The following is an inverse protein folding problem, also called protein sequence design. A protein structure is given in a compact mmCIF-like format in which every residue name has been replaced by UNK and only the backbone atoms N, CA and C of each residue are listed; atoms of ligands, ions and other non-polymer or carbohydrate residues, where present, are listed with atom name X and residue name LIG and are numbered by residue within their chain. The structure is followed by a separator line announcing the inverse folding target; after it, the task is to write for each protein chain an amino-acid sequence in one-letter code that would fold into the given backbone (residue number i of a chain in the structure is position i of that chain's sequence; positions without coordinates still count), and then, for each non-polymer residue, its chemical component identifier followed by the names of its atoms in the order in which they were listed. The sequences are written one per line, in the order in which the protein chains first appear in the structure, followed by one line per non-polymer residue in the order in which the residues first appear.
data_IF_332189190717
#
_entry.id   IF_332189190717
#
_cell.length_a   1.000
_cell.length_b   1.000
_cell.length_c   1.000
_cell.angle_alpha   90.00
_cell.angle_beta   90.00
_cell.angle_gamma   90.00
#
_symmetry.space_group_name_H-M   'P 1'
#
loop_
_entity.id
_entity.type
_entity.pdbx_description
1 polymer ?
#
# COMPACT_ATOMS: atom_id res chain seq x y z
N UNK A 1 -35.15 -16.22 -8.72
CA UNK A 1 -34.91 -14.92 -8.70
C UNK A 1 -33.14 -14.47 -7.51
N UNK A 2 -32.19 -15.27 -8.04
CA UNK A 2 -30.91 -14.92 -7.19
C UNK A 2 -30.23 -13.33 -7.02
N UNK A 3 -31.16 -12.07 -6.59
CA UNK A 3 -30.75 -10.61 -6.80
C UNK A 3 -29.31 -11.18 -5.99
N UNK A 4 -28.70 -10.44 -7.47
CA UNK A 4 -27.08 -9.91 -6.96
C UNK A 4 -27.35 -9.10 -5.17
N UNK A 5 -27.04 -9.34 -4.07
CA UNK A 5 -26.69 -8.60 -3.07
C UNK A 5 -25.77 -7.82 -3.19
N UNK A 6 -25.80 -6.15 -2.80
CA UNK A 6 -24.64 -5.71 -3.11
C UNK A 6 -23.57 -6.16 -1.95
N UNK A 7 -22.38 -6.24 -2.60
CA UNK A 7 -21.06 -6.22 -1.61
C UNK A 7 -20.58 -5.27 -1.18
N UNK A 8 -19.77 -4.82 -0.07
CA UNK A 8 -18.58 -3.98 0.22
C UNK A 8 -17.56 -4.62 -0.40
N UNK A 9 -16.72 -3.66 -1.61
CA UNK A 9 -15.51 -4.12 -1.67
C UNK A 9 -14.48 -3.84 -0.91
N UNK A 10 -14.57 -2.33 -0.30
CA UNK A 10 -13.23 -1.56 0.44
C UNK A 10 -14.11 -1.06 1.57
N UNK A 11 -13.24 -1.59 3.22
CA UNK A 11 -13.38 -0.77 4.52
C UNK A 11 -12.17 -0.33 4.78
N UNK A 12 -11.92 0.68 3.88
CA UNK A 12 -10.22 1.09 4.53
C UNK A 12 -10.16 1.90 5.64
N UNK A 13 -9.28 1.69 6.72
CA UNK A 13 -9.00 2.34 7.85
C UNK A 13 -7.51 3.14 7.85
N UNK A 14 -7.54 4.26 7.62
CA UNK A 14 -6.14 5.12 7.39
C UNK A 14 -5.40 5.42 9.13
N UNK A 15 -4.19 5.14 9.18
CA UNK A 15 -3.64 5.38 10.79
C UNK A 15 -2.84 6.53 10.10
N UNK A 16 -2.19 7.33 10.60
CA UNK A 16 -1.54 8.82 10.65
C UNK A 16 -0.89 8.96 11.97
N UNK A 17 0.73 9.37 11.74
CA UNK A 17 1.55 9.96 12.52
C UNK A 17 1.71 11.64 11.70
N UNK A 18 1.05 12.63 12.24
CA UNK A 18 1.01 13.66 11.62
C UNK A 18 0.25 13.98 10.39
N UNK A 19 1.05 14.61 9.20
CA UNK A 19 1.16 14.39 7.71
C UNK A 19 1.07 12.79 6.92
N UNK A 20 1.76 11.66 7.91
CA UNK A 20 2.22 10.58 7.13
C UNK A 20 1.84 9.20 7.53
N UNK A 21 1.03 8.70 6.33
CA UNK A 21 0.34 7.42 6.60
C UNK A 21 1.27 6.49 7.06
N UNK A 22 0.97 5.84 8.30
CA UNK A 22 1.61 4.64 8.88
C UNK A 22 0.99 2.99 8.79
N UNK A 23 -0.71 3.22 8.28
CA UNK A 23 -0.65 2.00 8.02
C UNK A 23 -2.24 1.85 7.73
N UNK A 24 -2.66 1.17 6.47
CA UNK A 24 -4.13 0.95 5.79
C UNK A 24 -4.27 -0.36 6.36
N UNK A 25 -5.67 -0.57 7.26
CA UNK A 25 -6.40 -1.68 7.63
C UNK A 25 -7.38 -2.18 6.60
N UNK A 26 -7.87 -2.99 5.70
CA UNK A 26 -8.91 -3.40 4.78
C UNK A 26 -9.60 -4.01 5.85
N UNK A 27 -10.92 -4.01 6.50
CA UNK A 27 -11.28 -4.55 7.33
C UNK A 27 -12.93 -5.37 6.58
N UNK A 28 -13.21 -5.17 4.92
CA UNK A 28 -13.91 -5.37 4.21
C UNK A 28 -13.20 -6.95 4.08
N UNK A 29 -14.57 -8.41 4.06
CA UNK A 29 -13.98 -9.44 3.89
C UNK A 29 -13.82 -9.80 2.06
N UNK A 30 -13.78 -9.08 1.43
CA UNK A 30 -13.53 -8.64 0.15
C UNK A 30 -12.13 -9.00 -0.36
N UNK A 31 -11.78 -10.16 -1.42
CA UNK A 31 -10.41 -10.10 -1.91
C UNK A 31 -10.04 -9.28 -2.98
N UNK A 32 -11.07 -9.01 -4.05
CA UNK A 32 -11.32 -8.02 -5.36
C UNK A 32 -10.69 -6.33 -4.93
N UNK A 33 -11.12 -6.04 -3.42
CA UNK A 33 -10.86 -4.17 -3.08
C UNK A 33 -9.30 -4.73 -3.24
N UNK A 34 -8.71 -3.65 -1.73
CA UNK A 34 -7.76 -3.28 -1.31
C UNK A 34 -6.59 -4.12 -1.19
N UNK A 35 -5.11 -4.63 -2.07
CA UNK A 35 -4.59 -5.86 -1.68
C UNK A 35 -3.99 -5.38 -0.21
N UNK A 36 -3.58 -6.55 0.82
CA UNK A 36 -3.10 -6.33 1.75
C UNK A 36 -4.03 -5.59 3.11
N UNK A 37 -3.02 -5.00 3.65
CA UNK A 37 -3.60 -4.30 4.63
C UNK A 37 -2.64 -4.87 6.30
N UNK A 38 -2.75 -3.55 6.94
CA UNK A 38 -2.30 -3.90 8.75
C UNK A 38 -0.89 -3.56 8.70
N UNK A 39 -0.16 -3.58 7.39
CA UNK A 39 1.59 -3.31 7.71
C UNK A 39 1.79 -1.98 7.76
N UNK A 40 2.53 -1.99 8.44
CA UNK A 40 3.16 -0.61 8.93
C UNK A 40 3.97 -0.04 7.77
N UNK A 41 4.25 1.04 7.51
CA UNK A 41 4.68 1.86 6.45
C UNK A 41 5.28 2.66 6.96
N UNK A 42 7.19 2.52 6.43
CA UNK A 42 8.17 2.91 7.13
C UNK A 42 8.64 4.00 6.96
N UNK A 43 9.50 4.87 7.49
CA UNK A 43 9.61 6.42 6.75
C UNK A 43 11.60 6.45 7.01
N UNK A 44 11.90 7.23 6.49
CA UNK A 44 13.34 7.81 7.22
C UNK A 44 13.27 8.80 7.68
N UNK A 45 14.68 9.66 8.29
CA UNK A 45 14.69 10.99 8.71
C UNK A 45 14.31 12.14 8.28
N UNK A 46 14.08 12.06 6.96
CA UNK A 46 13.97 13.38 6.20
C UNK A 46 12.22 12.97 5.94
N UNK A 47 12.26 11.94 6.67
CA UNK A 47 10.66 11.77 5.88
C UNK A 47 9.37 11.34 5.23
N UNK A 48 10.76 10.65 4.08
CA UNK A 48 10.58 10.18 3.04
C UNK A 48 10.07 8.74 2.77
N UNK A 49 9.20 7.77 2.47
CA UNK A 49 8.38 6.04 2.54
C UNK A 49 9.40 5.33 2.05
N UNK A 50 9.98 4.56 3.04
CA UNK A 50 10.96 3.23 2.87
C UNK A 50 9.75 2.40 2.49
N UNK A 51 9.08 1.84 2.51
CA UNK A 51 8.61 0.83 2.10
C UNK A 51 6.77 0.80 2.27
N UNK A 52 5.79 0.66 1.06
CA UNK A 52 4.62 0.07 1.12
C UNK A 52 4.66 -1.19 0.76
N UNK A 53 4.16 -2.06 1.83
CA UNK A 53 4.09 -3.77 1.68
C UNK A 53 2.82 -3.97 0.99
N UNK A 54 1.65 -3.72 1.19
CA UNK A 54 0.25 -3.98 0.45
C UNK A 54 0.36 -3.88 -0.88
N UNK A 55 1.48 -2.58 -1.57
CA UNK A 55 1.83 -2.42 -2.58
C UNK A 55 3.11 -3.39 -3.23
N UNK A 56 3.74 -4.23 -2.36
CA UNK A 56 4.75 -4.87 -2.83
C UNK A 56 5.85 -3.81 -2.71
N UNK A 57 5.82 -3.09 -2.83
CA UNK A 57 7.38 -2.34 -2.72
C UNK A 57 8.03 -2.67 -1.37
N UNK A 58 8.80 -3.06 -1.47
CA UNK A 58 10.02 -3.51 -0.14
C UNK A 58 10.84 -2.40 0.70
N UNK A 59 11.11 -1.47 -0.75
CA UNK A 59 12.21 -0.49 -0.33
C UNK A 59 12.13 0.28 -1.76
N UNK A 60 11.84 1.72 -1.09
CA UNK A 60 12.02 3.10 -2.20
C UNK A 60 13.64 3.65 -1.81
N UNK A 61 14.13 3.72 -2.89
CA UNK A 61 14.90 4.67 -3.14
C UNK A 61 15.36 5.80 -3.40
N UNK A 62 15.95 7.16 -3.12
CA UNK A 62 15.60 8.54 -3.01
C UNK A 62 17.06 8.87 -3.58
N UNK A 63 16.95 10.11 -4.50
CA UNK A 63 18.30 10.59 -4.52
C UNK A 63 18.60 12.04 -3.54
N UNK A 64 19.63 12.70 -3.45
CA UNK A 64 19.98 13.94 -2.98
C UNK A 64 18.90 14.74 -2.73
N UNK A 65 17.86 14.71 -3.68
CA UNK A 65 16.83 15.85 -3.54
C UNK A 65 15.66 15.19 -3.10
N UNK A 66 15.92 14.05 -2.59
CA UNK A 66 14.33 13.41 -1.91
C UNK A 66 13.75 12.78 -2.79
N UNK A 67 14.00 12.74 -4.01
CA UNK A 67 12.76 12.56 -5.17
C UNK A 67 13.17 11.02 -5.40
N UNK A 68 12.22 10.58 -5.58
CA UNK A 68 12.51 8.46 -5.67
C UNK A 68 13.14 8.68 -7.35
N UNK A 69 14.42 7.86 -7.03
CA UNK A 69 15.08 7.32 -8.34
C UNK A 69 14.99 6.35 -9.49
N UNK A 70 14.22 5.31 -8.42
CA UNK A 70 13.41 4.07 -9.62
C UNK A 70 12.06 3.77 -9.31
N UNK A 71 11.40 2.83 -10.29
CA UNK A 71 10.61 2.16 -9.65
C UNK A 71 10.73 1.35 -8.43
N UNK A 72 10.09 1.28 -7.17
CA UNK A 72 10.74 0.88 -6.25
C UNK A 72 9.94 -0.75 -5.99
N UNK A 73 9.22 -1.37 -7.04
CA UNK A 73 8.72 -2.87 -7.05
C UNK A 73 9.27 -3.57 -7.74
N UNK A 74 9.87 -4.51 -7.22
CA UNK A 74 11.02 -5.99 -7.65
C UNK A 74 9.15 -6.68 -8.20
N UNK A 75 9.21 -6.86 -9.54
CA UNK A 75 8.26 -7.45 -10.29
C UNK A 75 7.84 -9.06 -10.42
N UNK A 76 8.27 -9.72 -9.01
CA UNK A 76 8.61 -11.15 -8.85
C UNK A 76 7.53 -11.39 -7.92
N UNK A 77 6.78 -11.56 -7.76
CA UNK A 77 5.57 -12.82 -6.98
C UNK A 77 4.31 -12.88 -7.68
N UNK A 78 3.91 -14.00 -8.30
CA UNK A 78 2.96 -14.57 -9.28
C UNK A 78 1.31 -13.99 -8.34
N UNK A 79 1.21 -13.44 -9.61
CA UNK A 79 -0.47 -12.78 -8.89
C UNK A 79 -0.36 -11.53 -8.32
N UNK A 80 0.20 -10.81 -7.82
CA UNK A 80 0.31 -9.45 -7.06
C UNK A 80 0.67 -8.35 -7.98
N UNK A 81 0.21 -7.51 -8.39
CA UNK A 81 0.32 -6.26 -9.48
C UNK A 81 1.31 -5.26 -8.79
N UNK A 82 2.17 -4.75 -8.58
CA UNK A 82 2.76 -3.59 -8.13
C UNK A 82 2.06 -2.13 -9.14
N UNK A 83 1.45 -1.80 -8.53
CA UNK A 83 0.97 -0.11 -9.07
C UNK A 83 2.23 0.99 -8.66
N UNK A 84 3.16 1.55 -10.23
CA UNK A 84 3.88 1.99 -10.28
C UNK A 84 3.24 3.57 -9.41
N UNK A 85 3.53 4.03 -8.66
CA UNK A 85 3.13 5.51 -8.52
C UNK A 85 3.93 6.49 -9.66
#
# INVERSE_FOLDING_TARGET
MTGSTATQVDDLVYEYSGNRLTKVTENALNDTGYEGGNNVISYDANGNMKDMKDKGIQSIAYNYLNLPMSSPCNRTVSGRYCIAL
#
